data_IF_520791036304
#
_entry.id   IF_520791036304
#
_cell.length_a   1.000
_cell.length_b   1.000
_cell.length_c   1.000
_cell.angle_alpha   90.00
_cell.angle_beta   90.00
_cell.angle_gamma   90.00
#
_symmetry.space_group_name_H-M   'P 1'
#
loop_
_entity.id
_entity.type
_entity.pdbx_description
1 polymer ?
#
# COMPACT_ATOMS: atom_id res chain seq x y z
N UNK A 1 -12.91 -19.19 12.06
CA UNK A 1 -12.13 -17.87 12.69
C UNK A 1 -12.96 -16.95 11.52
N UNK A 2 -13.78 -16.33 11.86
CA UNK A 2 -14.77 -15.84 10.64
C UNK A 2 -14.93 -14.41 11.37
N UNK A 3 -14.52 -13.85 12.41
CA UNK A 3 -15.02 -12.41 13.35
C UNK A 3 -14.24 -11.54 12.73
N UNK A 4 -12.70 -11.96 12.69
CA UNK A 4 -12.23 -10.39 12.16
C UNK A 4 -12.57 -9.46 10.39
N UNK A 5 -12.98 -11.27 9.61
CA UNK A 5 -13.43 -10.55 8.76
C UNK A 5 -14.65 -10.03 7.95
N UNK A 6 -15.80 -10.02 9.25
CA UNK A 6 -17.17 -9.84 9.59
C UNK A 6 -17.08 -8.35 10.02
N UNK A 7 -16.52 -7.68 10.87
CA UNK A 7 -15.97 -6.47 10.90
C UNK A 7 -15.45 -5.62 9.82
N UNK A 8 -14.33 -6.24 9.61
CA UNK A 8 -13.40 -5.36 8.69
C UNK A 8 -14.85 -5.37 7.22
N UNK A 9 -15.87 -6.52 6.88
CA UNK A 9 -16.76 -6.21 5.99
C UNK A 9 -18.25 -4.98 6.41
N UNK A 10 -17.96 -5.12 8.04
CA UNK A 10 -18.91 -4.12 8.61
C UNK A 10 -18.22 -2.77 8.36
N UNK A 11 -17.10 -2.61 8.95
CA UNK A 11 -16.27 -1.26 8.45
C UNK A 11 -15.83 -1.18 7.07
N UNK A 12 -15.78 -1.42 6.24
CA UNK A 12 -16.22 -1.58 4.64
C UNK A 12 -17.62 -1.44 4.35
N UNK A 13 -18.34 -1.52 4.84
CA UNK A 13 -19.99 -1.09 4.92
C UNK A 13 -20.88 -0.08 5.12
N UNK A 14 -19.47 0.41 5.86
CA UNK A 14 -19.81 2.26 6.47
C UNK A 14 -19.30 3.27 5.32
N UNK A 15 -18.83 2.63 4.20
CA UNK A 15 -18.39 3.49 3.27
C UNK A 15 -19.58 3.35 1.74
N UNK A 16 -20.93 2.32 2.37
CA UNK A 16 -21.76 2.46 1.21
C UNK A 16 -23.27 2.92 1.55
N UNK A 17 -23.44 3.99 2.75
CA UNK A 17 -24.66 4.16 3.20
C UNK A 17 -25.45 2.75 3.90
N UNK A 18 -26.42 3.36 5.36
CA UNK A 18 -26.85 5.20 5.69
C UNK A 18 -26.94 4.85 7.18
N UNK A 19 -27.66 5.68 8.01
CA UNK A 19 -28.62 6.07 7.45
C UNK A 19 -28.64 7.54 8.24
N UNK A 20 -28.04 7.97 9.31
CA UNK A 20 -27.64 9.57 9.66
C UNK A 20 -26.91 10.10 8.92
N UNK A 21 -27.46 11.79 8.14
CA UNK A 21 -26.69 12.26 7.40
C UNK A 21 -25.64 13.31 8.35
N UNK A 22 -25.22 13.35 7.86
CA UNK A 22 -23.76 14.12 8.40
C UNK A 22 -24.31 15.82 9.27
N UNK A 23 -25.12 16.06 8.91
CA UNK A 23 -26.12 17.10 9.42
C UNK A 23 -26.25 16.64 10.97
N UNK A 24 -26.51 15.52 11.07
CA UNK A 24 -27.89 15.16 12.03
C UNK A 24 -26.84 14.30 13.42
N UNK A 25 -25.11 14.27 13.19
CA UNK A 25 -24.34 13.89 14.22
C UNK A 25 -24.14 15.09 14.69
N UNK A 26 -23.35 14.51 16.12
CA UNK A 26 -22.95 15.59 17.52
C UNK A 26 -21.88 16.21 17.11
N UNK A 27 -21.46 17.23 17.40
CA UNK A 27 -19.92 17.50 17.19
C UNK A 27 -18.44 16.82 17.45
N UNK A 28 -18.70 15.75 18.49
CA UNK A 28 -18.01 14.51 18.69
C UNK A 28 -17.62 13.56 17.56
N UNK A 29 -19.28 13.45 17.05
CA UNK A 29 -19.76 12.35 15.82
C UNK A 29 -18.90 12.75 14.79
N UNK A 30 -19.07 13.84 14.42
CA UNK A 30 -18.94 14.66 12.80
C UNK A 30 -16.69 14.54 13.42
N UNK A 31 -16.59 14.93 14.19
CA UNK A 31 -15.06 14.70 14.43
C UNK A 31 -13.77 13.24 14.53
N UNK A 32 -15.03 11.80 14.86
CA UNK A 32 -14.35 10.80 14.02
C UNK A 32 -14.80 10.08 13.21
N UNK A 33 -15.89 10.92 12.54
CA UNK A 33 -16.22 10.13 11.34
C UNK A 33 -15.19 10.94 10.09
N UNK A 34 -14.61 11.91 10.61
CA UNK A 34 -13.17 12.96 9.86
C UNK A 34 -12.23 12.14 10.04
N UNK A 35 -11.96 11.70 10.95
CA UNK A 35 -10.74 10.69 11.19
C UNK A 35 -10.96 9.32 10.41
N UNK A 36 -11.95 8.79 10.69
CA UNK A 36 -12.19 7.34 10.11
C UNK A 36 -11.56 7.92 8.54
N UNK A 37 -12.70 8.95 8.15
CA UNK A 37 -12.76 9.50 6.51
C UNK A 37 -10.62 9.03 6.03
N UNK A 38 -10.27 10.16 6.91
CA UNK A 38 -8.53 10.42 6.78
C UNK A 38 -7.83 9.38 6.80
N UNK A 39 -8.02 8.48 7.99
CA UNK A 39 -7.53 7.41 8.03
C UNK A 39 -7.62 6.20 6.63
N UNK A 40 -8.47 5.89 6.00
CA UNK A 40 -8.95 5.61 5.07
C UNK A 40 -8.51 5.94 3.93
N UNK A 41 -8.31 7.18 3.64
CA UNK A 41 -7.89 7.74 2.31
C UNK A 41 -6.46 7.80 2.44
N UNK A 42 -6.14 7.45 3.52
CA UNK A 42 -4.50 7.72 3.79
C UNK A 42 -4.25 6.29 3.38
N UNK A 43 -5.12 5.30 3.82
CA UNK A 43 -4.47 3.54 3.50
C UNK A 43 -4.51 3.68 2.00
N UNK A 44 -5.53 3.89 1.77
CA UNK A 44 -6.12 3.87 0.30
C UNK A 44 -4.98 4.44 -0.89
N UNK A 45 -4.18 6.21 -0.47
CA UNK A 45 -3.36 6.68 -1.11
C UNK A 45 -2.56 5.98 -0.98
N UNK A 46 -1.94 5.30 0.19
CA UNK A 46 -0.88 4.61 0.00
C UNK A 46 -0.32 3.01 -0.17
N UNK A 47 -1.62 2.58 -0.17
CA UNK A 47 -1.88 1.12 -0.75
C UNK A 47 -0.74 0.63 -2.11
N UNK A 48 -0.63 1.31 -2.97
CA UNK A 48 0.44 0.80 -4.01
C UNK A 48 2.03 1.01 -3.27
N UNK A 49 2.13 2.11 -2.53
CA UNK A 49 3.39 2.45 -1.81
C UNK A 49 3.26 0.63 -0.93
N UNK A 50 3.03 0.60 -0.26
CA UNK A 50 2.58 -0.48 1.00
C UNK A 50 3.15 -2.04 -0.15
N UNK A 51 2.26 -2.43 -1.02
CA UNK A 51 1.99 -3.55 -2.28
C UNK A 51 3.53 -3.51 -2.43
N UNK A 52 4.30 -2.26 -2.91
CA UNK A 52 5.50 -2.68 -3.24
C UNK A 52 6.49 -2.58 -2.35
N UNK A 53 6.28 -2.29 -1.39
CA UNK A 53 7.27 -2.38 -0.14
C UNK A 53 7.35 -4.10 0.21
N UNK A 54 6.09 -4.81 0.19
CA UNK A 54 5.44 -6.01 0.90
C UNK A 54 5.95 -6.76 -0.03
N UNK A 55 5.86 -6.47 -1.49
CA UNK A 55 6.13 -7.33 -2.23
C UNK A 55 7.56 -7.75 -2.46
N UNK A 56 8.43 -6.29 -2.45
CA UNK A 56 9.83 -6.32 -2.77
C UNK A 56 10.90 -7.05 -0.76
N UNK A 57 10.16 -6.94 -0.03
CA UNK A 57 10.52 -7.50 0.73
C UNK A 57 9.85 -9.31 0.69
N UNK A 58 8.82 -9.74 0.46
CA UNK A 58 8.43 -11.10 0.27
C UNK A 58 9.60 -12.08 -0.31
N UNK A 59 9.62 -11.05 -2.18
CA UNK A 59 10.65 -11.59 -2.72
C UNK A 59 12.52 -11.62 -2.30
N UNK A 60 12.74 -10.88 -1.82
CA UNK A 60 14.05 -10.70 -1.13
C UNK A 60 14.55 -11.72 -0.17
N UNK A 61 13.48 -11.90 0.29
CA UNK A 61 13.73 -12.83 2.01
C UNK A 61 13.35 -13.84 1.42
N UNK A 62 12.32 -14.18 0.49
CA UNK A 62 11.88 -16.01 -0.37
C UNK A 62 13.38 -16.20 -1.05
N UNK A 63 14.02 -15.59 -1.72
CA UNK A 63 15.38 -15.78 -2.76
C UNK A 63 16.34 -15.49 -1.41
N UNK A 64 16.72 -14.81 -0.84
CA UNK A 64 17.50 -14.85 0.68
C UNK A 64 17.57 -16.37 1.37
N UNK A 65 16.25 -16.79 1.56
CA UNK A 65 16.15 -18.27 2.19
C UNK A 65 16.38 -19.96 1.50
N UNK A 66 15.72 -18.97 0.16
CA UNK A 66 16.07 -20.49 -0.65
C UNK A 66 18.00 -20.76 -0.92
N UNK A 67 18.52 -19.71 -1.28
CA UNK A 67 19.71 -19.67 -1.07
C UNK A 67 20.71 -20.25 0.09
N UNK A 68 20.02 -19.52 1.01
CA UNK A 68 20.77 -20.35 2.26
C UNK A 68 20.59 -21.81 2.38
N UNK A 69 19.42 -22.08 2.31
CA UNK A 69 18.82 -24.04 2.02
C UNK A 69 19.98 -24.41 1.32
N UNK A 70 20.00 -23.82 0.16
CA UNK A 70 21.03 -24.79 -0.68
C UNK A 70 22.73 -24.23 -0.51
N UNK A 71 23.21 -23.38 0.00
CA UNK A 71 24.28 -23.57 0.99
C UNK A 71 24.79 -24.17 1.82
N UNK A 72 24.14 -24.29 3.12
CA UNK A 72 23.32 -25.34 3.79
C UNK A 72 23.89 -26.67 3.39
N UNK A 73 23.18 -26.87 2.55
CA UNK A 73 23.19 -28.56 1.72
C UNK A 73 24.96 -29.05 1.56
N UNK A 74 25.31 -27.35 0.71
CA UNK A 74 26.76 -27.99 0.29
C UNK A 74 27.60 -28.11 1.17
N UNK A 75 27.40 -26.63 2.52
CA UNK A 75 28.57 -26.76 3.42
C UNK A 75 28.75 -28.09 4.33
N UNK A 76 30.02 -27.85 4.42
CA UNK A 76 30.46 -29.16 5.96
C UNK A 76 30.07 -28.46 7.33
N UNK A 77 29.85 -29.65 7.97
CA UNK A 77 29.34 -29.23 9.41
C UNK A 77 30.45 -28.48 10.43
N UNK A 78 30.93 -27.25 9.73
CA UNK A 78 31.27 -26.39 10.70
C UNK A 78 30.29 -25.40 11.06
N UNK A 79 30.52 -24.83 12.55
CA UNK A 79 29.25 -23.59 12.98
C UNK A 79 30.07 -21.67 12.49
N UNK A 80 31.47 -22.31 11.84
CA UNK A 80 31.97 -20.92 11.44
C UNK A 80 30.91 -20.98 10.04
N UNK A 81 31.41 -22.22 9.23
CA UNK A 81 30.90 -22.07 7.63
C UNK A 81 29.45 -21.87 7.80
N UNK A 82 28.06 -21.78 8.78
CA UNK A 82 27.07 -21.35 8.91
C UNK A 82 26.80 -19.99 8.85
N UNK A 83 27.26 -19.75 10.32
CA UNK A 83 28.42 -17.67 10.14
C UNK A 83 28.61 -17.35 9.25
N UNK A 84 29.24 -17.60 8.44
CA UNK A 84 29.80 -16.69 6.73
C UNK A 84 28.48 -16.51 6.02
N UNK A 85 27.70 -18.32 5.75
CA UNK A 85 26.60 -18.24 4.87
C UNK A 85 25.90 -17.31 5.27
N UNK A 86 25.23 -17.44 6.37
CA UNK A 86 24.51 -16.38 7.20
C UNK A 86 24.46 -14.83 6.72
N UNK A 87 25.68 -14.45 7.13
CA UNK A 87 26.17 -12.93 6.64
C UNK A 87 26.18 -12.52 4.93
N UNK A 88 26.68 -13.96 3.86
CA UNK A 88 26.41 -13.85 2.67
C UNK A 88 24.67 -13.69 2.60
N UNK A 89 23.96 -14.57 2.98
CA UNK A 89 22.49 -14.17 2.38
C UNK A 89 22.07 -13.30 3.50
N UNK A 90 22.19 -12.38 4.54
CA UNK A 90 21.55 -11.61 4.80
C UNK A 90 22.22 -10.15 3.45
N UNK A 91 23.46 -10.59 3.55
CA UNK A 91 23.77 -8.98 2.16
C UNK A 91 23.21 -9.33 1.21
N UNK A 92 23.31 -10.76 0.30
CA UNK A 92 22.07 -11.07 -0.51
C UNK A 92 20.80 -10.27 -0.58
N UNK A 93 19.80 -10.24 0.75
CA UNK A 93 18.34 -9.85 0.77
C UNK A 93 19.14 -8.41 1.25
N UNK A 94 19.82 -7.19 1.37
CA UNK A 94 19.70 -6.35 1.51
C UNK A 94 20.33 -5.77 0.02
N UNK A 95 20.78 -5.97 -1.03
CA UNK A 95 21.21 -5.81 -2.38
C UNK A 95 19.92 -5.97 -3.38
N UNK A 96 19.61 -7.88 -2.79
CA UNK A 96 17.98 -7.62 -4.05
C UNK A 96 16.56 -6.61 -3.27
N UNK A 97 17.19 -6.53 -1.72
CA UNK A 97 16.04 -5.75 -1.42
C UNK A 97 15.95 -4.33 -2.04
N UNK A 98 17.21 -3.71 -2.04
CA UNK A 98 17.34 -2.10 -2.66
C UNK A 98 16.73 -2.11 -3.87
N UNK A 99 17.24 -3.23 -4.42
CA UNK A 99 17.28 -3.25 -6.18
C UNK A 99 15.49 -3.18 -6.62
N UNK A 100 14.60 -4.10 -6.09
CA UNK A 100 13.41 -4.92 -5.80
C UNK A 100 12.98 -3.40 -5.89
N UNK A 101 13.27 -2.69 -4.78
CA UNK A 101 12.24 -1.80 -3.86
C UNK A 101 12.28 -0.54 -4.65
N UNK A 102 14.05 -0.10 -5.40
CA UNK A 102 14.27 0.89 -6.19
C UNK A 102 13.47 0.50 -8.02
N UNK A 103 13.25 -0.84 -8.18
CA UNK A 103 12.04 -0.90 -9.11
C UNK A 103 10.90 -1.08 -9.28
N UNK A 104 10.34 -1.26 -8.05
CA UNK A 104 8.85 -1.01 -8.03
C UNK A 104 8.49 0.03 -7.28
N UNK A 105 9.33 0.94 -6.60
CA UNK A 105 9.25 2.34 -7.10
C UNK A 105 8.55 3.44 -8.17
N UNK A 106 10.10 3.05 -9.15
CA UNK A 106 9.75 3.13 -10.42
C UNK A 106 8.65 3.17 -11.65
N UNK A 107 8.87 1.81 -11.27
CA UNK A 107 7.95 1.19 -12.63
C UNK A 107 6.35 0.95 -11.79
N UNK A 108 5.97 1.15 -10.80
CA UNK A 108 4.73 0.40 -10.32
C UNK A 108 4.13 1.68 -9.09
N UNK A 109 4.86 2.26 -7.74
CA UNK A 109 4.46 3.27 -7.30
C UNK A 109 4.42 4.41 -7.52
N UNK A 110 5.40 4.78 -8.67
CA UNK A 110 5.90 6.54 -9.84
C UNK A 110 4.25 6.53 -10.47
N UNK A 111 4.10 5.58 -10.95
CA UNK A 111 3.31 5.81 -12.19
C UNK A 111 2.03 5.48 -12.18
N UNK A 112 1.91 4.77 -10.80
CA UNK A 112 0.22 4.48 -10.57
C UNK A 112 0.20 6.23 -9.90
N UNK A 113 0.54 6.31 -9.16
CA UNK A 113 0.55 8.36 -8.29
C UNK A 113 0.07 9.04 -9.83
N UNK A 114 1.22 9.20 -10.49
CA UNK A 114 1.04 10.06 -11.67
C UNK A 114 -0.37 9.80 -12.42
N UNK A 115 -0.46 8.45 -13.02
CA UNK A 115 -1.94 8.00 -13.60
C UNK A 115 -3.12 8.51 -12.17
N UNK A 116 -3.64 8.57 -10.95
CA UNK A 116 -3.80 8.67 -10.30
C UNK A 116 -4.18 10.39 -10.02
N UNK A 117 -3.28 11.30 -10.12
CA UNK A 117 -3.18 12.51 -10.16
C UNK A 117 -3.88 13.57 -11.13
N UNK A 118 -2.88 12.81 -12.27
CA UNK A 118 -3.60 13.38 -13.43
C UNK A 118 -4.70 13.26 -14.27
N UNK A 119 -5.55 11.74 -13.37
CA UNK A 119 -6.63 11.55 -13.91
C UNK A 119 -7.68 12.63 -13.05
N UNK A 120 -7.18 12.75 -12.09
CA UNK A 120 -8.37 13.25 -10.96
C UNK A 120 -8.52 14.61 -11.04
N UNK A 121 -6.84 15.45 -11.72
CA UNK A 121 -6.66 16.47 -12.00
C UNK A 121 -7.89 16.73 -12.98
N UNK A 122 -7.39 16.37 -14.27
CA UNK A 122 -8.70 15.98 -15.73
C UNK A 122 -9.93 16.65 -15.85
N UNK A 123 -10.64 15.51 -14.53
CA UNK A 123 -11.62 14.79 -13.99
C UNK A 123 -12.36 16.37 -13.44
N UNK A 124 -11.50 17.02 -12.21
CA UNK A 124 -11.58 18.26 -11.64
C UNK A 124 -11.83 19.46 -12.56
N UNK A 125 -10.86 19.68 -13.64
CA UNK A 125 -11.07 20.57 -14.54
C UNK A 125 -12.20 20.02 -15.40
N UNK A 126 -12.04 19.10 -15.92
CA UNK A 126 -13.66 19.22 -16.96
C UNK A 126 -14.78 19.35 -16.31
N UNK A 127 -15.10 18.87 -15.06
CA UNK A 127 -16.55 18.60 -14.29
C UNK A 127 -16.82 20.05 -14.01
N UNK A 128 -15.67 20.89 -13.59
CA UNK A 128 -15.35 22.36 -13.10
C UNK A 128 -16.28 23.30 -14.47
N UNK A 129 -15.63 22.84 -15.40
CA UNK A 129 -15.28 23.74 -16.38
C UNK A 129 -16.50 23.56 -16.97
N UNK A 130 -17.30 22.75 -16.97
CA UNK A 130 -18.68 22.32 -17.62
C UNK A 130 -19.81 22.56 -16.82
N UNK A 131 -19.71 22.96 -15.18
CA UNK A 131 -20.44 23.80 -14.96
C UNK A 131 -20.26 25.52 -14.82
N UNK A 132 -19.15 25.78 -14.94
CA UNK A 132 -18.90 27.34 -15.39
C UNK A 132 -19.35 27.74 -16.84
N UNK A 133 -19.73 27.02 -17.82
CA UNK A 133 -20.03 27.20 -19.24
C UNK A 133 -21.50 27.30 -19.03
N UNK A 134 -22.18 26.24 -17.91
CA UNK A 134 -23.77 26.50 -17.65
C UNK A 134 -23.77 27.59 -17.15
N UNK A 135 -23.13 28.37 -16.17
CA UNK A 135 -23.41 30.00 -15.52
C UNK A 135 -23.39 31.31 -16.56
N UNK A 136 -22.27 30.48 -17.72
CA UNK A 136 -21.55 31.94 -18.52
C UNK A 136 -23.43 31.98 -19.52
N UNK A 137 -24.04 31.08 -19.85
CA UNK A 137 -24.65 31.26 -20.66
C UNK A 137 -26.52 31.15 -20.08
N UNK A 138 -27.19 31.83 -19.28
CA UNK A 138 -27.81 32.18 -18.98
C UNK A 138 -28.02 33.97 -18.76
#
# INVERSE_FOLDING_TARGET
MPSIWRKVKEYCQWFLWGKTPYSQLSDHGKKEARRDLYCRLFIIANAPYFATVYGTFVLSMGVSSKLADLMIKVAPERDIWKKCVGGFCFGTYIVLHVITMGAGMMYITFPFYIYVFNTSYSFVTRKFGDSWNKFGNS
#
